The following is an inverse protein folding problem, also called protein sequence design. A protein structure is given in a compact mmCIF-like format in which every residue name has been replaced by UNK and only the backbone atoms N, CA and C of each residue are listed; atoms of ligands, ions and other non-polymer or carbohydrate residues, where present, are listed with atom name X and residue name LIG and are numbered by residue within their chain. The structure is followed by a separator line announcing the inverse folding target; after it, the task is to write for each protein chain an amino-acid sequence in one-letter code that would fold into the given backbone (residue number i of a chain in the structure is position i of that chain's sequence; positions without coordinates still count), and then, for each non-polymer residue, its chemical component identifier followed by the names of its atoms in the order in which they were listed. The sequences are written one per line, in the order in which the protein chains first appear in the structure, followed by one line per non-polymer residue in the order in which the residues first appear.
data_IF_983057816718
#
_entry.id   IF_983057816718
#
_cell.length_a   1.000
_cell.length_b   1.000
_cell.length_c   1.000
_cell.angle_alpha   90.00
_cell.angle_beta   90.00
_cell.angle_gamma   90.00
#
_symmetry.space_group_name_H-M   'P 1'
#
loop_
_entity.id
_entity.type
_entity.pdbx_description
1 polymer ?
#
# COMPACT_ATOMS: atom_id res chain seq x y z
N UNK A 1 -4.07 -0.20 -8.86
CA UNK A 1 -4.66 1.00 -8.22
C UNK A 1 -3.01 2.15 -7.86
N UNK A 2 -1.72 1.02 -8.00
CA UNK A 2 -0.33 2.32 -7.18
C UNK A 2 0.08 3.34 -8.69
N UNK A 3 -0.34 2.12 -9.82
CA UNK A 3 -0.15 2.87 -10.91
C UNK A 3 -0.87 3.93 -11.20
N UNK A 4 -2.06 3.98 -11.04
CA UNK A 4 -2.92 4.94 -11.63
C UNK A 4 -2.73 6.32 -10.40
N UNK A 5 -2.86 5.89 -9.03
CA UNK A 5 -2.45 7.23 -7.69
C UNK A 5 -1.38 7.88 -8.12
N UNK A 6 0.12 7.07 -8.54
CA UNK A 6 1.10 7.77 -8.93
C UNK A 6 1.02 8.54 -10.34
N UNK A 7 -0.06 8.98 -10.61
CA UNK A 7 -0.28 9.56 -11.96
C UNK A 7 0.25 8.62 -13.17
N UNK A 8 0.12 7.44 -13.02
CA UNK A 8 0.55 6.79 -14.58
C UNK A 8 -0.73 6.46 -15.62
N UNK A 9 -0.47 5.97 -16.79
CA UNK A 9 -1.57 6.19 -17.45
C UNK A 9 -2.59 4.66 -17.33
N UNK A 10 -2.38 4.04 -16.05
CA UNK A 10 -3.40 3.29 -15.86
C UNK A 10 -4.36 3.50 -15.44
N UNK A 11 -5.39 2.81 -15.76
CA UNK A 11 -6.80 2.80 -14.51
C UNK A 11 -6.96 1.43 -14.02
N UNK A 12 -7.60 1.42 -12.51
CA UNK A 12 -7.38 0.40 -11.52
C UNK A 12 -9.15 0.44 -12.06
N UNK A 13 -9.31 -1.00 -12.18
CA UNK A 13 -10.73 -1.48 -12.26
C UNK A 13 -10.79 -2.59 -11.48
N UNK A 14 -9.87 -2.89 -10.38
CA UNK A 14 -10.39 -4.41 -9.86
C UNK A 14 -11.48 -3.59 -8.35
N UNK A 15 -11.38 -4.61 -7.15
CA UNK A 15 -12.13 -4.12 -6.23
C UNK A 15 -12.02 -2.95 -5.80
N UNK A 16 -12.68 -2.76 -4.65
CA UNK A 16 -12.64 -1.08 -3.71
C UNK A 16 -11.28 -2.15 -2.29
N UNK A 17 -10.22 -1.50 -1.81
CA UNK A 17 -9.54 -1.87 -1.11
C UNK A 17 -10.65 -2.60 0.12
N UNK A 18 -11.44 -2.27 0.27
CA UNK A 18 -12.13 -2.93 1.69
C UNK A 18 -12.55 -4.27 1.18
N UNK A 19 -13.43 -4.15 -0.26
CA UNK A 19 -14.12 -5.73 -0.98
C UNK A 19 -12.73 -6.35 -1.07
N UNK A 20 -11.44 -5.84 -1.41
CA UNK A 20 -10.27 -6.59 -2.00
C UNK A 20 -9.97 -7.52 -0.66
N UNK A 21 -10.14 -6.97 0.30
CA UNK A 21 -8.88 -7.86 1.56
C UNK A 21 -10.14 -7.88 3.02
N UNK A 22 -11.20 -7.21 2.68
CA UNK A 22 -12.40 -8.42 4.15
C UNK A 22 -12.21 -9.37 4.21
N UNK A 23 -11.97 -10.07 3.73
CA UNK A 23 -11.81 -11.68 3.83
C UNK A 23 -10.30 -12.85 4.18
N UNK A 24 -9.59 -11.32 4.29
CA UNK A 24 -7.97 -12.06 4.44
C UNK A 24 -8.02 -11.69 6.35
N UNK A 25 -8.70 -11.03 7.01
CA UNK A 25 -8.92 -10.68 8.25
C UNK A 25 -7.44 -9.68 9.00
N UNK A 26 -6.85 -9.10 8.13
CA UNK A 26 -5.40 -8.54 8.57
C UNK A 26 -5.25 -7.73 9.85
N UNK A 27 -4.47 -8.20 10.49
CA UNK A 27 -4.43 -7.16 11.62
C UNK A 27 -3.07 -6.17 11.34
N UNK A 28 -3.49 -5.43 12.67
CA UNK A 28 -2.52 -4.42 12.61
C UNK A 28 -0.89 -4.80 12.84
N UNK A 29 -0.39 -5.99 13.58
CA UNK A 29 0.71 -6.16 13.51
C UNK A 29 1.37 -6.93 11.96
N UNK A 30 0.41 -7.42 11.23
CA UNK A 30 0.80 -7.71 9.64
C UNK A 30 0.53 -6.76 8.84
N UNK A 31 0.16 -5.92 8.71
CA UNK A 31 0.27 -4.42 8.30
C UNK A 31 1.14 -3.64 8.44
N UNK A 32 1.65 -3.86 9.68
CA UNK A 32 2.97 -3.13 9.71
C UNK A 32 4.10 -3.73 9.61
N UNK A 33 4.18 -4.92 9.52
CA UNK A 33 5.10 -6.07 8.60
C UNK A 33 5.06 -5.93 7.01
N UNK A 34 3.95 -5.58 7.04
CA UNK A 34 4.02 -5.67 5.45
C UNK A 34 4.83 -4.22 4.93
N UNK A 35 4.06 -3.20 5.51
CA UNK A 35 5.11 -1.56 5.67
C UNK A 35 6.59 -1.64 6.11
N UNK A 36 6.93 -2.36 6.56
CA UNK A 36 8.55 -2.88 6.96
C UNK A 36 9.07 -3.87 5.80
N UNK A 37 8.43 -4.51 5.00
CA UNK A 37 9.00 -5.62 4.22
C UNK A 37 8.77 -4.34 2.75
N UNK A 38 7.88 -3.71 2.88
CA UNK A 38 7.78 -2.52 1.69
C UNK A 38 9.11 -1.20 1.75
N UNK A 39 9.15 -0.85 2.61
CA UNK A 39 10.39 -0.15 2.89
C UNK A 39 11.75 -0.87 2.54
N UNK A 40 12.29 -1.81 3.17
CA UNK A 40 12.83 -2.95 2.43
C UNK A 40 13.05 -3.20 1.19
N UNK A 41 12.10 -3.31 0.64
CA UNK A 41 12.19 -3.34 -1.22
C UNK A 41 12.56 -1.78 -1.81
N UNK A 42 11.74 -0.77 -1.55
CA UNK A 42 12.03 0.36 -2.10
C UNK A 42 13.79 0.81 -1.52
N UNK A 43 14.31 0.38 -0.20
CA UNK A 43 15.66 0.62 0.10
C UNK A 43 17.02 0.42 -1.01
N UNK A 44 16.47 -1.07 -1.14
CA UNK A 44 16.70 -2.14 -2.06
C UNK A 44 16.83 -2.17 -3.45
N UNK A 45 16.22 -1.03 -3.96
CA UNK A 45 15.81 -0.77 -4.79
C UNK A 45 16.49 1.06 -5.25
N UNK A 46 16.66 1.43 -4.10
CA UNK A 46 18.01 2.42 -4.35
C UNK A 46 16.80 3.84 -4.69
N UNK A 47 15.48 3.44 -4.51
CA UNK A 47 14.04 4.77 -4.44
C UNK A 47 14.62 5.88 -3.65
N UNK A 48 14.65 6.93 -4.25
CA UNK A 48 14.70 8.11 -3.49
C UNK A 48 13.81 8.39 -2.10
N UNK A 49 14.10 9.36 -1.23
CA UNK A 49 13.47 9.07 0.00
C UNK A 49 12.21 9.82 -0.16
N UNK A 50 12.23 11.29 -0.87
CA UNK A 50 10.64 11.67 -1.41
C UNK A 50 9.70 10.90 -2.17
N UNK A 51 10.12 10.07 -3.32
CA UNK A 51 8.83 9.01 -3.95
C UNK A 51 9.02 8.24 -2.95
N UNK A 52 9.59 7.91 -1.87
CA UNK A 52 9.62 6.54 -0.79
C UNK A 52 8.34 6.93 0.19
N UNK A 53 8.58 8.40 0.29
CA UNK A 53 7.79 9.07 1.33
C UNK A 53 5.85 9.26 0.74
N UNK A 54 6.27 9.87 -0.58
CA UNK A 54 4.83 9.52 -0.92
C UNK A 54 4.07 8.26 -1.63
N UNK A 55 4.88 6.86 -1.70
CA UNK A 55 4.46 5.95 -1.66
C UNK A 55 3.84 5.59 -0.59
N UNK A 56 4.57 5.42 0.22
CA UNK A 56 4.57 5.36 1.92
C UNK A 56 2.48 5.63 2.38
N UNK A 57 2.96 6.84 1.75
CA UNK A 57 1.19 8.11 2.09
C UNK A 57 0.34 7.15 1.56
N UNK A 58 0.54 7.35 -0.28
CA UNK A 58 -0.34 6.17 -0.76
C UNK A 58 -0.96 5.54 -0.22
N UNK A 59 -0.07 4.54 -0.09
CA UNK A 59 -0.24 2.89 0.93
C UNK A 59 -0.52 3.39 2.24
N UNK A 60 -0.22 3.60 3.28
CA UNK A 60 -1.01 3.98 4.58
C UNK A 60 -2.42 4.64 4.27
N UNK A 61 -3.23 5.45 3.70
CA UNK A 61 -4.42 5.78 3.28
C UNK A 61 -4.92 4.83 2.94
N UNK A 62 -4.93 3.61 2.41
CA UNK A 62 -5.41 2.07 2.66
C UNK A 62 -5.91 1.42 3.45
N UNK A 63 -5.14 1.84 4.64
CA UNK A 63 -5.11 0.63 6.17
C UNK A 63 -6.55 0.63 6.56
N UNK A 64 -7.08 2.24 6.55
CA UNK A 64 -8.42 1.68 7.14
C UNK A 64 -9.48 0.83 6.52
N UNK A 65 -9.25 0.46 5.37
CA UNK A 65 -10.65 -0.20 4.50
C UNK A 65 -9.59 -1.69 4.60
N UNK A 66 -8.34 -2.30 5.06
CA UNK A 66 -7.45 -3.56 4.72
C UNK A 66 -8.07 -4.04 6.12
N UNK A 67 -7.49 -3.23 7.48
CA UNK A 67 -7.05 -3.70 8.58
C UNK A 67 -8.52 -3.76 9.79
N UNK A 68 -8.82 -5.09 10.03
CA UNK A 68 -10.10 -5.56 10.52
C UNK A 68 -9.60 -4.88 12.59
N UNK A 69 -8.70 -4.77 13.06
CA UNK A 69 -8.29 -4.32 14.72
C UNK A 69 -7.13 -3.27 14.18
#
# INVERSE_FOLDING_TARGET
MVCQVTGGACEYTGRDMKAAHAHLNITAAEWDRMVELFKQVLDKHEVPETESGELLEIIGSTRGDIVVE
#
